data_IF_499745029459
#
_entry.id   IF_499745029459
#
_cell.length_a   1.000
_cell.length_b   1.000
_cell.length_c   1.000
_cell.angle_alpha   90.00
_cell.angle_beta   90.00
_cell.angle_gamma   90.00
#
_symmetry.space_group_name_H-M   'P 1'
#
loop_
_entity.id
_entity.type
_entity.pdbx_description
1 polymer ?
#
# COMPACT_ATOMS: atom_id res chain seq x y z
N UNK A 1 16.28 6.53 -49.69
CA UNK A 1 16.85 7.96 -49.07
C UNK A 1 17.02 7.88 -47.42
N UNK A 2 18.20 8.76 -46.89
CA UNK A 2 18.84 8.04 -45.53
C UNK A 2 17.47 9.43 -44.74
N UNK A 3 17.03 8.39 -43.87
CA UNK A 3 15.94 9.00 -42.34
C UNK A 3 17.61 9.65 -41.24
N UNK A 4 18.13 10.45 -41.71
CA UNK A 4 18.80 11.29 -40.49
C UNK A 4 17.50 10.91 -39.05
N UNK A 5 18.30 10.29 -37.74
CA UNK A 5 17.48 10.56 -36.87
C UNK A 5 17.56 11.94 -36.38
N UNK A 6 16.54 12.97 -36.45
CA UNK A 6 16.09 13.88 -36.04
C UNK A 6 15.47 14.02 -34.86
N UNK A 7 16.41 14.30 -33.78
CA UNK A 7 16.41 15.39 -32.32
C UNK A 7 15.18 14.33 -31.48
N UNK A 8 15.19 13.30 -30.83
CA UNK A 8 14.75 13.36 -29.33
C UNK A 8 15.88 14.45 -28.80
N UNK A 9 14.81 15.87 -28.70
CA UNK A 9 15.20 16.53 -27.80
C UNK A 9 15.61 16.53 -26.59
N UNK A 10 16.73 15.79 -25.64
CA UNK A 10 16.67 15.66 -24.68
C UNK A 10 17.13 16.64 -23.66
N UNK A 11 17.07 16.74 -22.56
CA UNK A 11 17.03 17.87 -21.82
C UNK A 11 18.30 17.12 -21.20
N UNK A 12 19.57 18.26 -20.93
CA UNK A 12 20.75 17.86 -19.89
C UNK A 12 20.83 18.54 -19.20
N UNK A 13 21.55 17.82 -17.71
CA UNK A 13 21.59 18.84 -16.57
C UNK A 13 22.88 19.43 -17.00
N UNK A 14 23.26 20.17 -16.66
CA UNK A 14 24.58 21.01 -16.44
C UNK A 14 25.48 20.65 -15.06
N UNK A 15 25.17 20.10 -13.74
CA UNK A 15 25.53 20.22 -13.17
C UNK A 15 26.24 18.62 -13.04
N UNK A 16 25.67 17.38 -13.43
CA UNK A 16 25.63 16.05 -14.44
C UNK A 16 25.54 15.87 -15.60
N UNK A 17 25.79 14.50 -15.26
CA UNK A 17 25.74 13.66 -16.96
C UNK A 17 24.58 13.41 -17.22
N UNK A 18 23.62 14.13 -16.55
CA UNK A 18 22.51 12.73 -16.36
C UNK A 18 21.70 13.72 -17.48
N UNK A 19 20.60 13.01 -18.22
CA UNK A 19 19.79 13.34 -19.50
C UNK A 19 18.56 12.95 -19.31
N UNK A 20 17.69 13.59 -19.63
CA UNK A 20 15.82 13.37 -19.57
C UNK A 20 15.16 14.04 -20.55
N UNK A 21 14.27 13.13 -20.64
CA UNK A 21 13.16 13.06 -22.02
C UNK A 21 12.46 14.40 -21.95
N UNK A 22 12.62 15.02 -20.82
CA UNK A 22 11.31 16.77 -20.64
C UNK A 22 11.72 17.24 -19.13
N UNK A 23 11.91 18.64 -20.04
CA UNK A 23 12.43 19.81 -19.21
C UNK A 23 11.59 19.98 -17.51
N UNK A 24 10.53 19.24 -17.40
CA UNK A 24 9.66 19.28 -15.99
C UNK A 24 10.86 18.06 -15.05
N UNK A 25 11.65 16.59 -15.71
CA UNK A 25 12.01 15.96 -15.29
C UNK A 25 13.36 16.16 -14.63
N UNK A 26 13.92 16.89 -15.91
CA UNK A 26 15.28 17.63 -15.74
C UNK A 26 14.94 18.82 -14.14
N UNK A 27 14.56 19.48 -14.56
CA UNK A 27 13.69 20.60 -12.83
C UNK A 27 13.19 19.82 -11.92
N UNK A 28 12.92 19.16 -11.84
CA UNK A 28 12.75 18.15 -10.24
C UNK A 28 14.17 17.30 -10.13
N UNK A 29 14.83 16.82 -11.17
CA UNK A 29 16.55 16.47 -10.98
C UNK A 29 16.93 17.18 -10.61
N UNK A 30 17.26 18.61 -10.82
CA UNK A 30 17.91 19.66 -10.31
C UNK A 30 17.39 20.54 -8.95
N UNK A 31 16.36 20.20 -8.32
CA UNK A 31 15.58 20.65 -7.34
C UNK A 31 16.12 19.01 -6.35
N UNK A 32 15.65 18.18 -6.64
CA UNK A 32 16.61 17.03 -5.73
C UNK A 32 18.07 16.42 -5.76
N UNK A 33 18.31 16.73 -6.54
CA UNK A 33 20.09 16.14 -6.07
C UNK A 33 20.96 17.31 -6.05
N UNK A 34 20.70 18.25 -6.47
CA UNK A 34 21.97 19.23 -6.60
C UNK A 34 21.67 20.86 -5.66
N UNK A 35 19.87 21.11 -5.81
CA UNK A 35 19.47 21.98 -4.90
C UNK A 35 19.18 21.61 -3.42
N UNK A 36 18.75 20.24 -3.15
CA UNK A 36 17.85 19.74 -1.60
C UNK A 36 16.62 20.53 -1.85
N UNK A 37 15.98 21.36 -3.03
CA UNK A 37 14.84 22.28 -2.90
C UNK A 37 13.29 21.20 -2.41
N UNK A 38 13.04 21.51 -1.49
CA UNK A 38 11.76 20.43 -1.09
C UNK A 38 10.45 21.19 -0.93
N UNK A 39 9.63 21.89 -1.61
CA UNK A 39 8.94 22.92 -1.79
C UNK A 39 7.80 22.78 -1.18
N UNK A 40 6.91 21.25 -1.08
CA UNK A 40 5.73 20.67 -0.37
C UNK A 40 5.62 20.24 0.54
N UNK A 41 5.60 20.46 1.57
CA UNK A 41 5.19 20.15 2.75
C UNK A 41 4.11 18.89 3.26
N UNK A 42 4.27 18.58 3.98
CA UNK A 42 3.08 17.46 4.55
C UNK A 42 2.67 18.01 5.58
N UNK A 43 1.33 18.14 6.35
CA UNK A 43 0.55 18.39 7.19
C UNK A 43 0.58 17.81 8.19
N UNK A 44 0.96 16.68 7.87
CA UNK A 44 0.39 15.56 8.61
C UNK A 44 1.67 15.05 9.16
N UNK A 45 3.27 15.20 8.40
CA UNK A 45 4.40 14.80 9.01
C UNK A 45 5.56 15.70 8.79
N UNK A 46 6.63 15.86 9.27
CA UNK A 46 8.08 16.80 8.81
C UNK A 46 8.11 16.04 7.41
N UNK A 47 8.22 15.50 6.65
CA UNK A 47 8.45 15.54 5.22
C UNK A 47 8.04 15.92 4.49
N UNK A 48 9.02 16.92 3.64
CA UNK A 48 9.15 17.72 2.45
C UNK A 48 9.33 16.70 0.99
N UNK A 49 8.43 17.06 -0.28
CA UNK A 49 8.44 16.77 -1.11
C UNK A 49 9.36 17.64 -2.42
N UNK A 50 9.29 17.43 -3.78
CA UNK A 50 9.93 18.56 -4.58
C UNK A 50 8.42 18.29 -5.87
N UNK A 51 7.68 17.83 -5.30
CA UNK A 51 6.56 18.20 -6.23
C UNK A 51 4.94 17.89 -5.95
N UNK A 52 4.18 18.58 -6.42
CA UNK A 52 2.75 18.31 -5.71
C UNK A 52 2.11 16.74 -6.10
N UNK A 53 2.92 16.18 -7.33
CA UNK A 53 2.04 15.06 -7.53
C UNK A 53 3.12 13.93 -6.37
N UNK A 54 3.97 14.29 -6.06
CA UNK A 54 4.76 13.16 -5.20
C UNK A 54 4.06 12.98 -3.55
N UNK A 55 3.99 14.39 -3.02
CA UNK A 55 3.34 14.67 -2.15
C UNK A 55 1.64 14.14 -2.09
N UNK A 56 1.34 14.38 -3.24
CA UNK A 56 -0.66 13.63 -3.34
C UNK A 56 -0.49 12.68 -2.80
N UNK A 57 0.38 11.56 -3.68
CA UNK A 57 0.64 10.12 -3.43
C UNK A 57 1.39 9.67 -2.26
N UNK A 58 2.23 10.42 -1.88
CA UNK A 58 2.25 10.29 -0.33
C UNK A 58 1.34 10.42 1.13
N UNK A 59 0.36 11.80 0.47
CA UNK A 59 -0.57 11.96 1.17
C UNK A 59 -2.08 10.52 1.22
N UNK A 60 -1.77 9.56 0.37
CA UNK A 60 -2.82 8.41 -0.29
C UNK A 60 -2.72 7.79 1.07
N UNK A 61 -4.06 7.86 1.80
CA UNK A 61 -4.08 7.13 2.75
C UNK A 61 -4.41 5.52 2.73
N UNK A 62 -3.38 4.86 3.12
CA UNK A 62 -3.59 3.00 3.26
C UNK A 62 -4.29 2.81 4.78
N UNK A 63 -4.62 1.44 4.44
CA UNK A 63 -4.57 0.65 5.53
C UNK A 63 -2.74 -0.43 5.88
N UNK A 64 -2.77 0.25 7.03
CA UNK A 64 -1.04 -0.29 8.05
C UNK A 64 -2.12 -0.87 8.85
N UNK A 65 -1.48 -2.80 9.11
CA UNK A 65 -1.69 -3.35 9.74
C UNK A 65 -0.99 -3.54 10.98
N UNK A 66 -0.54 -3.65 12.18
CA UNK A 66 0.51 -4.42 13.30
C UNK A 66 -0.09 -5.59 13.56
N UNK A 67 0.04 -6.78 13.28
CA UNK A 67 -0.49 -8.26 14.25
C UNK A 67 0.58 -8.20 15.11
N UNK A 68 0.10 -8.28 16.49
CA UNK A 68 1.53 -8.26 17.54
C UNK A 68 0.29 -9.64 18.63
N UNK A 69 1.49 -10.10 19.16
CA UNK A 69 1.48 -11.73 20.05
C UNK A 69 2.69 -11.23 21.10
N UNK A 70 2.03 -10.35 21.95
CA UNK A 70 2.85 -9.69 23.37
C UNK A 70 3.08 -11.18 24.45
N UNK A 71 4.01 -10.80 25.26
CA UNK A 71 4.79 -12.07 25.70
C UNK A 71 3.66 -12.44 26.79
N UNK A 72 3.78 -13.52 26.98
CA UNK A 72 2.54 -14.06 28.30
C UNK A 72 3.24 -13.57 29.80
N UNK A 73 2.47 -14.28 31.12
CA UNK A 73 2.59 -13.70 32.26
C UNK A 73 3.92 -14.13 32.58
N UNK A 74 4.02 -15.32 32.15
CA UNK A 74 5.30 -15.92 32.94
C UNK A 74 6.88 -15.77 31.54
N UNK A 75 6.71 -14.70 30.79
CA UNK A 75 7.95 -14.16 30.23
C UNK A 75 8.61 -13.48 31.24
N UNK A 76 9.79 -13.53 30.94
CA UNK A 76 10.87 -12.69 31.90
C UNK A 76 10.55 -10.87 31.28
N UNK A 77 11.37 -10.08 32.47
CA UNK A 77 11.43 -8.74 32.18
C UNK A 77 12.04 -8.34 31.28
N UNK A 78 13.10 -8.93 30.26
CA UNK A 78 13.70 -8.72 29.04
C UNK A 78 13.13 -8.62 28.17
N UNK A 79 12.43 -9.82 28.12
CA UNK A 79 11.33 -10.34 27.04
C UNK A 79 10.09 -9.78 26.53
N UNK A 80 9.81 -8.85 27.92
CA UNK A 80 8.39 -8.10 27.55
C UNK A 80 9.03 -6.50 27.33
N UNK A 81 10.19 -6.25 27.85
CA UNK A 81 10.85 -4.80 27.06
C UNK A 81 11.35 -4.98 25.46
N UNK A 82 11.65 -5.75 25.24
CA UNK A 82 12.11 -5.85 23.47
C UNK A 82 10.76 -6.16 22.99
N UNK A 83 9.55 -6.72 23.29
CA UNK A 83 8.34 -6.56 22.71
C UNK A 83 7.98 -4.80 22.64
N UNK A 84 8.17 -4.24 24.01
CA UNK A 84 7.53 -2.83 23.47
C UNK A 84 8.42 -2.25 23.01
N UNK A 85 9.34 -2.40 22.88
CA UNK A 85 10.93 -1.57 22.03
C UNK A 85 10.37 -1.65 20.35
N UNK A 86 10.34 -3.22 20.06
CA UNK A 86 10.21 -3.48 18.68
C UNK A 86 8.59 -2.85 18.04
N UNK A 87 7.60 -3.10 19.55
CA UNK A 87 6.19 -2.36 18.54
C UNK A 87 6.47 -0.75 18.75
N UNK A 88 6.99 -0.27 19.56
CA UNK A 88 7.55 0.81 19.50
C UNK A 88 7.89 1.49 18.03
N UNK A 89 9.08 0.88 17.23
CA UNK A 89 9.79 1.00 16.19
C UNK A 89 8.92 0.88 15.14
N UNK A 90 8.02 -0.39 15.24
CA UNK A 90 7.33 -0.66 14.14
C UNK A 90 6.23 0.49 14.03
N UNK A 91 5.71 0.86 15.06
CA UNK A 91 4.47 2.39 15.28
C UNK A 91 5.61 3.58 14.39
N UNK A 92 6.51 3.71 14.68
CA UNK A 92 7.56 4.72 14.15
C UNK A 92 7.52 5.18 12.42
N UNK A 93 7.67 3.75 11.95
CA UNK A 93 7.70 3.13 10.76
C UNK A 93 6.48 3.73 9.66
N UNK A 94 5.52 3.41 10.64
CA UNK A 94 4.07 4.09 9.92
C UNK A 94 3.78 4.69 9.38
N UNK A 95 2.91 5.27 8.39
CA UNK A 95 2.87 6.44 7.69
C UNK A 95 2.03 7.17 8.67
N UNK A 96 1.83 8.29 9.28
CA UNK A 96 0.65 9.44 10.47
C UNK A 96 -0.64 9.43 9.84
N UNK A 97 -0.43 9.44 8.41
CA UNK A 97 -1.71 9.60 7.58
C UNK A 97 -2.38 7.94 7.10
N UNK A 98 -1.62 7.17 7.32
CA UNK A 98 -2.60 5.54 7.11
C UNK A 98 -3.67 5.74 8.24
N UNK A 99 -4.43 4.62 7.80
CA UNK A 99 -5.20 4.28 8.62
C UNK A 99 -4.88 3.19 9.51
N UNK A 100 -3.91 3.26 10.40
CA UNK A 100 -3.21 2.36 11.18
C UNK A 100 -3.93 1.83 12.32
N UNK A 101 -3.76 0.56 12.51
CA UNK A 101 -4.48 -0.85 12.99
C UNK A 101 -3.38 -1.45 14.29
N UNK A 102 -3.52 -2.03 15.14
CA UNK A 102 -2.74 -2.63 15.99
C UNK A 102 -3.62 -3.49 16.57
N UNK A 103 -3.74 -4.74 16.19
CA UNK A 103 -4.01 -5.76 17.16
C UNK A 103 -3.95 -7.21 17.20
N UNK A 104 -4.24 -8.00 18.24
CA UNK A 104 -3.71 -9.40 18.17
C UNK A 104 -3.78 -9.40 19.45
N UNK A 105 -3.35 -10.49 20.30
CA UNK A 105 -3.02 -10.58 21.71
C UNK A 105 -1.86 -10.08 22.69
N UNK A 106 -2.66 -9.47 23.71
CA UNK A 106 -1.79 -8.04 23.66
C UNK A 106 -1.87 -8.72 25.36
N UNK A 107 -2.02 -10.17 25.79
CA UNK A 107 -1.93 -10.39 27.04
C UNK A 107 -2.40 -8.88 28.06
N UNK A 108 -2.77 -7.95 28.16
CA UNK A 108 -3.08 -6.98 28.77
C UNK A 108 -4.21 -6.76 29.52
N UNK A 109 -4.27 -6.33 30.54
CA UNK A 109 -5.73 -6.32 31.84
C UNK A 109 -5.35 -4.70 31.56
N UNK A 110 -6.69 -3.83 31.40
CA UNK A 110 -6.47 -2.62 31.38
C UNK A 110 -7.90 -2.05 32.19
N UNK A 111 -8.30 -2.54 33.90
CA UNK A 111 -9.08 -2.33 35.00
C UNK A 111 -9.09 -1.25 35.70
N UNK A 112 -7.84 -0.63 35.85
CA UNK A 112 -7.28 0.46 36.93
C UNK A 112 -7.75 2.02 36.31
N UNK A 113 -7.56 2.76 37.30
CA UNK A 113 -7.62 4.69 37.26
C UNK A 113 -7.13 4.72 35.56
N UNK A 114 -8.07 5.78 35.26
CA UNK A 114 -8.07 6.27 33.66
C UNK A 114 -7.54 7.34 33.46
N UNK A 115 -7.25 8.09 35.00
CA UNK A 115 -6.88 9.67 35.05
C UNK A 115 -5.81 9.54 34.04
N UNK A 116 -5.31 10.61 33.29
CA UNK A 116 -4.51 10.85 32.36
C UNK A 116 -4.24 9.57 30.92
N UNK A 117 -5.32 8.72 30.73
CA UNK A 117 -6.17 8.34 29.79
C UNK A 117 -7.24 8.29 28.93
N UNK A 118 -8.16 9.22 29.51
CA UNK A 118 -9.04 9.08 29.23
C UNK A 118 -9.35 9.42 27.42
N UNK A 119 -8.60 9.98 26.80
CA UNK A 119 -8.45 9.98 25.37
C UNK A 119 -8.34 8.57 24.69
N UNK A 120 -7.00 7.91 25.70
CA UNK A 120 -6.60 6.40 25.04
C UNK A 120 -7.12 5.29 25.34
N UNK A 121 -8.13 5.42 26.01
CA UNK A 121 -8.92 4.31 26.96
C UNK A 121 -10.14 4.78 27.14
N UNK A 122 -11.46 3.96 26.55
CA UNK A 122 -12.79 3.84 27.38
C UNK A 122 -13.29 3.76 28.68
N UNK A 123 -14.19 3.95 29.04
CA UNK A 123 -15.01 4.05 30.05
C UNK A 123 -15.34 2.37 30.60
N UNK A 124 -15.57 1.55 29.13
CA UNK A 124 -16.38 0.56 29.09
C UNK A 124 -15.53 -0.83 29.24
N UNK A 125 -14.89 -1.34 30.44
CA UNK A 125 -13.59 -2.08 30.36
C UNK A 125 -14.45 -3.24 31.31
N UNK A 126 -13.59 -4.52 31.38
CA UNK A 126 -13.93 -5.57 31.73
C UNK A 126 -12.63 -6.57 32.33
N UNK A 127 -12.68 -6.96 33.51
CA UNK A 127 -12.03 -7.35 34.82
C UNK A 127 -11.62 -6.55 36.26
N UNK A 128 -10.73 -6.90 36.86
CA UNK A 128 -10.15 -6.79 38.32
C UNK A 128 -9.50 -5.76 38.75
N UNK A 129 -8.15 -5.98 37.82
CA UNK A 129 -7.41 -5.29 37.76
C UNK A 129 -6.32 -4.26 36.51
N UNK A 130 -5.59 -3.74 36.51
CA UNK A 130 -4.52 -3.85 35.10
C UNK A 130 -3.48 -4.45 35.77
N UNK A 131 -2.83 -4.92 34.60
CA UNK A 131 -1.63 -5.61 34.75
C UNK A 131 -0.20 -5.24 34.16
N UNK A 132 1.16 -5.16 34.58
CA UNK A 132 2.26 -4.73 33.87
C UNK A 132 2.37 -4.38 32.14
N UNK A 133 1.49 -5.63 31.64
CA UNK A 133 1.54 -5.16 30.04
C UNK A 133 0.24 -4.37 29.81
N UNK A 134 -0.92 -4.34 30.90
CA UNK A 134 -1.68 -3.06 30.28
C UNK A 134 -0.98 -1.70 31.00
N UNK A 135 0.12 -1.50 31.78
CA UNK A 135 0.33 -0.50 31.76
C UNK A 135 1.36 0.21 30.86
N UNK A 136 2.13 -1.04 30.16
CA UNK A 136 3.24 -0.60 29.07
C UNK A 136 1.46 -0.40 27.95
N UNK A 137 0.58 -1.17 27.89
CA UNK A 137 0.41 -0.79 26.39
C UNK A 137 -0.37 0.52 26.57
N UNK A 138 -1.12 0.68 27.53
CA UNK A 138 -1.84 2.36 27.57
C UNK A 138 -1.01 3.39 27.66
N UNK A 139 0.11 3.43 28.15
CA UNK A 139 1.23 4.33 28.10
C UNK A 139 1.66 4.36 26.55
N UNK A 140 2.02 3.29 26.23
CA UNK A 140 2.62 2.92 24.41
C UNK A 140 1.50 3.76 23.43
N UNK A 141 0.23 3.76 23.64
CA UNK A 141 -0.80 4.08 22.82
C UNK A 141 -1.19 5.38 23.68
N UNK A 142 -0.64 5.92 24.31
CA UNK A 142 -1.06 7.50 24.40
C UNK A 142 0.32 8.51 24.07
N UNK A 143 0.94 7.71 24.13
CA UNK A 143 2.70 8.41 23.54
C UNK A 143 2.65 8.04 22.16
N UNK A 144 2.27 7.13 21.56
CA UNK A 144 2.01 7.38 20.16
C UNK A 144 0.24 7.64 19.53
N UNK A 145 -0.86 8.50 20.53
CA UNK A 145 -1.74 8.77 20.13
C UNK A 145 -2.76 8.10 19.34
N UNK A 146 -2.80 6.70 19.94
CA UNK A 146 -3.68 5.47 19.89
C UNK A 146 -4.72 5.40 20.64
N UNK A 147 -6.50 5.13 20.29
CA UNK A 147 -7.01 4.51 21.01
C UNK A 147 -6.86 2.93 21.32
N UNK A 148 -7.56 2.40 22.49
CA UNK A 148 -7.65 1.80 22.52
C UNK A 148 -9.35 0.96 22.37
N UNK A 149 -9.76 0.77 21.24
CA UNK A 149 -10.65 1.21 20.71
C UNK A 149 -11.98 0.04 21.19
N UNK A 150 -11.83 -0.95 22.08
CA UNK A 150 -12.67 -1.85 22.30
C UNK A 150 -12.96 -1.32 23.88
N UNK A 151 -12.72 -0.45 24.34
CA UNK A 151 -12.95 0.26 25.82
C UNK A 151 -13.78 0.98 25.59
N UNK A 152 -14.41 1.75 24.35
CA UNK A 152 -15.29 2.98 24.12
C UNK A 152 -16.49 2.14 23.84
N UNK A 153 -16.68 0.68 23.71
CA UNK A 153 -18.12 0.66 23.14
C UNK A 153 -18.42 -0.41 24.21
N UNK A 154 -19.83 0.03 25.11
CA UNK A 154 -20.63 -0.38 25.99
C UNK A 154 -21.39 -1.60 25.25
N UNK A 155 -20.70 -2.71 25.89
CA UNK A 155 -21.17 -4.17 25.53
C UNK A 155 -21.89 -5.07 26.98
N UNK A 156 -22.49 -5.60 26.31
CA UNK A 156 -22.74 -6.86 28.01
C UNK A 156 -21.44 -7.72 27.76
N UNK A 157 -20.82 -8.12 28.99
CA UNK A 157 -19.94 -8.94 30.29
C UNK A 157 -19.39 -9.96 28.86
N UNK A 158 -20.07 -10.73 28.61
CA UNK A 158 -19.81 -11.90 27.07
C UNK A 158 -19.43 -11.17 26.45
N UNK A 159 -19.52 -10.46 25.82
CA UNK A 159 -19.41 -9.70 24.25
C UNK A 159 -17.98 -9.01 24.32
N UNK A 160 -17.24 -9.22 25.33
CA UNK A 160 -15.98 -8.54 25.67
C UNK A 160 -14.72 -9.64 26.26
N UNK A 161 -15.31 -10.78 26.51
CA UNK A 161 -14.48 -11.64 26.93
C UNK A 161 -13.95 -12.60 25.81
N UNK A 162 -12.33 -12.42 25.59
CA UNK A 162 -11.74 -12.79 24.53
C UNK A 162 -11.09 -14.37 24.81
N UNK A 163 -10.27 -14.22 26.38
CA UNK A 163 -10.14 -15.33 26.54
C UNK A 163 -10.57 -16.31 28.03
N UNK A 164 -10.33 -17.55 27.76
CA UNK A 164 -10.87 -18.66 28.55
C UNK A 164 -9.73 -19.29 29.24
N UNK A 165 -9.99 -19.36 30.51
CA UNK A 165 -8.67 -20.31 31.38
C UNK A 165 -9.02 -22.20 31.06
N UNK A 166 -8.13 -22.51 30.85
CA UNK A 166 -7.92 -24.09 30.68
C UNK A 166 -9.21 -24.78 31.82
N UNK A 167 -10.16 -25.27 31.49
CA UNK A 167 -11.31 -25.84 32.65
C UNK A 167 -12.56 -24.57 32.70
N UNK A 168 -12.06 -23.25 31.99
CA UNK A 168 -13.36 -22.64 32.12
C UNK A 168 -13.79 -21.63 33.38
N UNK A 169 -13.27 -21.53 34.31
CA UNK A 169 -13.27 -20.75 35.33
C UNK A 169 -13.14 -19.49 35.26
N UNK A 170 -12.32 -18.96 34.04
CA UNK A 170 -12.26 -17.46 34.41
C UNK A 170 -12.05 -17.19 32.55
N UNK A 171 -12.79 -16.30 32.74
CA UNK A 171 -12.90 -15.47 31.78
C UNK A 171 -12.33 -13.78 31.32
N UNK A 172 -11.44 -13.58 30.40
CA UNK A 172 -10.43 -12.61 30.52
C UNK A 172 -10.82 -11.43 29.63
N UNK A 173 -10.52 -10.08 29.36
CA UNK A 173 -10.28 -9.02 27.94
C UNK A 173 -9.19 -8.68 28.19
N UNK A 174 -8.34 -9.52 26.99
CA UNK A 174 -7.29 -9.59 26.88
C UNK A 174 -6.63 -9.24 25.33
N UNK A 175 -6.98 -9.01 24.78
CA UNK A 175 -6.99 -8.43 23.42
C UNK A 175 -7.57 -7.71 22.98
N UNK A 176 -6.75 -6.63 22.26
CA UNK A 176 -7.62 -5.29 21.75
C UNK A 176 -7.19 -4.70 20.67
N UNK A 177 -8.06 -3.88 19.82
CA UNK A 177 -7.69 -3.25 19.10
C UNK A 177 -7.16 -1.74 18.59
N UNK A 178 -6.19 -1.61 18.79
CA UNK A 178 -5.78 -0.12 18.85
C UNK A 178 -5.99 0.78 17.32
N UNK A 179 -6.25 1.66 17.28
CA UNK A 179 -6.49 2.42 15.93
C UNK A 179 -6.22 4.12 16.49
N UNK A 180 -5.09 4.47 15.24
CA UNK A 180 -4.67 5.88 14.98
C UNK A 180 -5.88 7.29 15.57
N UNK A 181 -5.59 7.68 16.93
CA UNK A 181 -7.06 9.01 17.34
C UNK A 181 -7.71 9.56 16.24
N UNK A 182 -6.92 9.93 15.38
CA UNK A 182 -7.83 10.40 13.81
C UNK A 182 -8.42 9.78 13.04
N UNK A 183 -8.45 8.28 13.26
CA UNK A 183 -9.45 7.38 12.76
C UNK A 183 -10.08 6.66 13.81
N UNK A 184 -10.62 7.00 14.89
CA UNK A 184 -10.62 6.17 15.62
C UNK A 184 -12.83 6.36 15.39
N UNK A 185 -13.12 6.78 14.60
CA UNK A 185 -14.68 7.14 14.10
C UNK A 185 -14.55 6.38 13.01
N UNK A 186 -13.54 5.50 12.54
CA UNK A 186 -13.33 4.74 11.08
C UNK A 186 -13.59 3.29 11.61
N UNK A 187 -13.44 3.00 12.99
CA UNK A 187 -14.31 1.79 13.88
C UNK A 187 -15.22 1.97 14.48
N UNK A 188 -16.66 1.35 14.20
CA UNK A 188 -17.84 1.59 14.30
C UNK A 188 -17.97 0.89 15.74
N UNK A 189 -17.84 -0.68 15.68
CA UNK A 189 -18.17 -1.74 16.72
C UNK A 189 -17.08 -2.28 16.96
N UNK A 190 -16.35 -3.32 18.48
CA UNK A 190 -15.55 -4.37 18.51
C UNK A 190 -16.45 -5.19 19.49
N UNK A 191 -16.31 -6.35 19.55
CA UNK A 191 -17.39 -7.60 20.29
C UNK A 191 -15.97 -8.71 20.00
N UNK A 192 -16.09 -9.60 20.68
CA UNK A 192 -15.92 -10.89 20.43
C UNK A 192 -17.20 -11.77 20.29
N UNK A 193 -17.16 -12.23 19.17
CA UNK A 193 -18.16 -13.60 18.86
C UNK A 193 -17.54 -15.06 19.13
N UNK A 194 -18.65 -15.36 19.88
CA UNK A 194 -18.28 -16.90 20.52
C UNK A 194 -18.96 -18.12 19.69
N UNK A 195 -18.09 -18.06 18.93
CA UNK A 195 -18.84 -19.34 17.95
C UNK A 195 -17.53 -20.10 17.10
N UNK A 196 -16.34 -19.37 16.96
CA UNK A 196 -15.48 -20.38 15.89
C UNK A 196 -14.81 -21.51 16.45
N UNK A 197 -15.39 -22.46 16.71
CA UNK A 197 -14.75 -23.69 16.77
C UNK A 197 -13.42 -24.17 15.88
N UNK A 198 -12.45 -23.46 16.24
CA UNK A 198 -11.06 -23.50 15.97
C UNK A 198 -9.95 -24.39 16.80
N UNK A 199 -10.61 -24.68 17.68
CA UNK A 199 -9.56 -25.14 18.76
C UNK A 199 -8.83 -24.40 19.34
N UNK A 200 -8.97 -23.11 19.52
CA UNK A 200 -8.54 -21.92 20.48
C UNK A 200 -9.49 -21.80 21.67
N UNK A 201 -8.46 -21.34 22.72
CA UNK A 201 -8.46 -20.82 23.84
C UNK A 201 -9.25 -19.24 24.04
N UNK A 202 -9.01 -18.66 22.66
CA UNK A 202 -9.59 -17.58 22.55
C UNK A 202 -10.72 -17.36 21.52
N UNK A 203 -12.18 -16.39 21.99
CA UNK A 203 -12.76 -16.16 21.22
C UNK A 203 -12.47 -14.84 19.70
N UNK A 204 -12.92 -15.19 18.87
CA UNK A 204 -12.91 -14.39 17.69
C UNK A 204 -13.17 -12.88 18.11
N UNK A 205 -12.08 -11.99 18.14
CA UNK A 205 -12.29 -10.58 18.05
C UNK A 205 -12.85 -9.91 16.71
N UNK A 206 -14.01 -9.45 16.44
CA UNK A 206 -14.34 -8.93 15.76
C UNK A 206 -14.24 -6.85 15.45
N UNK A 207 -13.53 -6.61 14.59
CA UNK A 207 -14.10 -4.87 14.28
C UNK A 207 -14.93 -4.70 13.17
N UNK A 208 -16.31 -4.16 13.43
CA UNK A 208 -16.89 -3.24 12.32
C UNK A 208 -16.14 -2.10 11.82
N UNK A 209 -15.36 -2.01 10.51
CA UNK A 209 -15.06 -0.78 10.16
C UNK A 209 -15.63 0.34 9.24
N UNK A 210 -16.01 1.25 8.85
CA UNK A 210 -16.10 2.12 7.97
C UNK A 210 -14.52 2.72 7.23
N UNK A 211 -14.67 2.20 6.02
CA UNK A 211 -13.23 2.25 4.96
C UNK A 211 -13.89 2.72 3.63
N UNK A 212 -13.42 3.87 3.40
CA UNK A 212 -13.70 4.52 2.21
C UNK A 212 -12.43 4.01 1.46
N UNK A 213 -12.52 2.50 0.82
CA UNK A 213 -11.30 2.75 0.07
C UNK A 213 -11.80 3.51 -1.76
N UNK A 214 -10.40 3.37 -2.49
CA UNK A 214 -10.48 3.60 -3.16
C UNK A 214 -10.19 2.96 -4.46
N UNK A 215 -11.32 2.92 -5.45
CA UNK A 215 -11.02 2.03 -6.46
C UNK A 215 -10.37 1.84 -6.91
N UNK A 216 -9.03 0.73 -6.89
CA UNK A 216 -7.68 0.15 -7.91
C UNK A 216 -8.72 0.28 -9.43
N UNK A 217 -8.40 1.04 -10.05
CA UNK A 217 -8.19 1.38 -11.68
C UNK A 217 -7.36 0.07 -12.03
N UNK A 218 -7.77 -0.60 -12.58
CA UNK A 218 -6.28 -1.68 -13.62
C UNK A 218 -5.34 -0.32 -13.92
N UNK A 219 -4.28 -0.31 -14.21
CA UNK A 219 -2.98 0.44 -14.96
C UNK A 219 -3.84 -0.49 -16.07
N UNK A 220 -4.20 0.58 -17.04
CA UNK A 220 -4.74 0.54 -18.59
C UNK A 220 -3.36 -0.53 -19.41
N UNK A 221 -3.35 -1.71 -19.60
CA UNK A 221 -2.41 -2.50 -20.51
C UNK A 221 -2.25 -1.38 -21.23
N UNK A 222 -0.64 -0.80 -21.22
CA UNK A 222 -0.12 -0.20 -22.49
C UNK A 222 0.08 -1.04 -23.55
N UNK A 223 -0.95 -0.49 -24.46
CA UNK A 223 -1.01 -1.72 -26.08
C UNK A 223 0.55 -2.22 -26.32
N UNK A 224 1.02 -3.36 -26.28
CA UNK A 224 2.07 -3.83 -26.59
C UNK A 224 2.42 -3.21 -27.98
N UNK A 225 3.49 -2.74 -27.66
CA UNK A 225 4.27 -1.90 -29.14
C UNK A 225 5.39 -3.24 -29.78
N UNK A 226 5.48 -3.33 -31.03
CA UNK A 226 6.44 -3.69 -31.63
C UNK A 226 8.43 -3.06 -31.04
N UNK A 227 8.81 -4.41 -31.05
CA UNK A 227 10.27 -4.32 -30.59
C UNK A 227 11.32 -3.82 -31.69
N UNK A 228 10.48 -2.46 -32.02
CA UNK A 228 11.31 -1.96 -33.44
C UNK A 228 12.72 -1.32 -33.35
N UNK A 229 13.44 -1.64 -31.67
CA UNK A 229 14.60 -1.73 -31.83
C UNK A 229 15.37 -2.73 -32.21
N UNK A 230 14.80 -3.87 -32.74
CA UNK A 230 15.28 -5.04 -33.03
C UNK A 230 15.65 -5.10 -34.65
N UNK A 231 14.91 -4.18 -35.27
CA UNK A 231 15.13 -3.78 -36.47
C UNK A 231 16.71 -2.96 -36.42
N UNK A 232 17.21 -2.46 -35.82
CA UNK A 232 18.79 -2.08 -36.00
C UNK A 232 20.21 -3.00 -35.99
N UNK A 233 19.50 -4.41 -35.53
CA UNK A 233 20.15 -5.72 -35.96
C UNK A 233 19.67 -5.71 -37.71
N UNK A 234 20.85 -5.92 -38.17
CA UNK A 234 21.16 -6.56 -39.62
C UNK A 234 20.22 -7.66 -39.93
N UNK A 235 20.03 -8.65 -39.27
CA UNK A 235 19.66 -9.93 -39.69
C UNK A 235 17.81 -9.80 -39.65
N UNK A 236 17.54 -9.10 -38.51
CA UNK A 236 15.82 -8.85 -37.77
C UNK A 236 15.24 -7.51 -38.92
N UNK A 237 16.09 -6.92 -39.24
CA UNK A 237 15.82 -6.17 -40.45
C UNK A 237 15.49 -6.75 -42.02
N UNK A 238 16.63 -7.19 -42.10
CA UNK A 238 16.36 -8.25 -43.69
C UNK A 238 15.36 -9.04 -43.67
N UNK A 239 15.03 -10.04 -42.51
CA UNK A 239 13.92 -10.74 -42.03
C UNK A 239 12.67 -9.97 -42.31
N UNK A 240 12.69 -9.15 -41.93
CA UNK A 240 11.17 -8.21 -41.79
C UNK A 240 11.18 -7.59 -43.30
N UNK A 241 12.23 -7.20 -43.99
CA UNK A 241 12.02 -7.10 -45.44
C UNK A 241 11.48 -8.14 -46.23
N UNK A 242 12.06 -8.90 -46.13
CA UNK A 242 11.65 -10.05 -47.15
C UNK A 242 10.60 -10.45 -46.74
N UNK A 243 9.93 -10.40 -45.66
CA UNK A 243 8.30 -10.60 -44.98
C UNK A 243 7.38 -9.72 -46.21
N UNK A 244 8.16 -8.42 -45.47
CA UNK A 244 6.99 -7.13 -46.50
C UNK A 244 6.99 -8.16 -48.24
N UNK A 245 7.93 -7.85 -48.62
CA UNK A 245 8.39 -8.40 -49.54
C UNK A 245 7.13 -9.57 -50.40
N UNK A 246 7.42 -10.52 -49.72
CA UNK A 246 6.58 -11.79 -49.84
C UNK A 246 4.95 -11.78 -49.67
N UNK A 247 4.62 -10.42 -48.90
CA UNK A 247 3.13 -10.35 -48.76
C UNK A 247 2.91 -9.43 -49.62
N UNK A 248 3.42 -8.49 -50.64
CA UNK A 248 3.55 -7.48 -51.28
C UNK A 248 3.38 -8.35 -52.38
N UNK A 249 3.88 -8.77 -53.08
CA UNK A 249 4.10 -10.27 -54.27
C UNK A 249 2.74 -11.41 -54.71
N UNK A 250 1.89 -10.92 -53.28
CA UNK A 250 0.85 -12.11 -53.23
C UNK A 250 -0.17 -11.20 -53.93
N UNK A 251 -0.51 -11.48 -55.34
CA UNK A 251 -1.62 -10.48 -55.87
C UNK A 251 -3.01 -10.68 -55.16
N UNK A 252 -3.32 -9.93 -54.82
CA UNK A 252 -5.04 -9.86 -54.13
C UNK A 252 -5.87 -9.73 -54.72
N UNK A 253 -6.61 -10.97 -54.96
CA UNK A 253 -7.96 -11.40 -55.15
C UNK A 253 -8.85 -9.97 -55.48
N UNK A 254 -9.08 -9.09 -55.53
CA UNK A 254 -9.58 -7.84 -55.80
C UNK A 254 -10.96 -7.87 -56.57
N UNK A 255 -12.29 -8.32 -56.25
CA UNK A 255 -13.51 -8.26 -56.97
C UNK A 255 -14.26 -6.63 -56.40
N UNK A 256 -13.81 -6.03 -57.48
CA UNK A 256 -14.86 -4.20 -57.14
C UNK A 256 -13.84 -3.61 -56.93
N UNK A 257 -14.37 -2.57 -57.27
CA UNK A 257 -13.76 -1.05 -57.05
C UNK A 257 -13.37 -0.59 -56.00
N UNK A 258 -11.95 -0.82 -55.74
CA UNK A 258 -11.47 -0.48 -54.01
C UNK A 258 -10.97 0.83 -53.79
N UNK A 259 -11.39 1.23 -53.23
CA UNK A 259 -10.91 2.95 -52.06
C UNK A 259 -9.80 2.94 -51.69
N UNK A 260 -9.59 4.25 -51.78
CA UNK A 260 -8.12 4.53 -50.95
C UNK A 260 -7.75 4.34 -50.11
N UNK A 261 -8.98 4.41 -48.90
CA UNK A 261 -9.23 3.94 -47.45
C UNK A 261 -8.85 2.12 -47.38
N UNK A 262 -9.11 1.73 -48.28
CA UNK A 262 -9.49 0.00 -48.41
C UNK A 262 -7.80 -0.28 -49.06
N UNK A 263 -6.93 0.37 -49.54
CA UNK A 263 -5.81 0.58 -49.77
C UNK A 263 -5.52 0.60 -48.73
N UNK A 264 -5.44 1.72 -48.18
CA UNK A 264 -4.54 2.30 -46.73
C UNK A 264 -4.73 0.96 -45.82
N UNK A 265 -6.05 0.36 -45.57
CA UNK A 265 -5.98 -0.82 -44.56
C UNK A 265 -5.52 -1.67 -44.22
N UNK A 266 -5.29 -2.09 -45.99
CA UNK A 266 -4.54 -3.03 -46.86
C UNK A 266 -3.12 -3.45 -46.28
N UNK A 267 -2.69 -1.96 -46.53
CA UNK A 267 -1.16 -1.71 -46.33
C UNK A 267 -0.68 -1.60 -45.09
N UNK A 268 -1.58 -1.25 -43.85
CA UNK A 268 -1.46 -0.96 -42.84
C UNK A 268 -1.19 -3.19 -42.11
N UNK A 269 -2.69 -2.98 -42.43
CA UNK A 269 -2.73 -4.98 -42.02
C UNK A 269 -1.24 -5.24 -42.66
N UNK A 270 -0.95 -5.47 -43.64
CA UNK A 270 0.30 -6.13 -44.13
C UNK A 270 1.57 -5.91 -43.39
N UNK A 271 1.45 -4.44 -42.87
CA UNK A 271 2.94 -4.39 -42.06
C UNK A 271 2.56 -4.83 -40.98
N UNK A 272 1.39 -4.53 -40.32
CA UNK A 272 0.96 -4.78 -38.75
C UNK A 272 1.66 -6.60 -38.70
N UNK A 273 1.27 -7.58 -39.52
CA UNK A 273 1.16 -8.92 -39.76
C UNK A 273 2.68 -9.37 -40.00
N UNK A 274 3.58 -8.32 -40.81
CA UNK A 274 5.00 -8.46 -40.81
C UNK A 274 5.71 -8.50 -39.70
N UNK A 275 5.48 -7.32 -39.07
CA UNK A 275 6.03 -6.97 -37.57
C UNK A 275 5.94 -7.87 -36.15
N UNK A 276 4.62 -8.43 -36.81
CA UNK A 276 4.26 -9.23 -35.35
C UNK A 276 4.72 -10.92 -36.31
N UNK A 277 5.39 -11.24 -37.25
CA UNK A 277 5.98 -12.65 -37.79
C UNK A 277 7.65 -12.25 -37.56
N UNK A 278 8.37 -11.28 -37.46
CA UNK A 278 9.55 -10.93 -37.46
C UNK A 278 9.94 -10.33 -36.18
N UNK A 279 9.20 -9.68 -35.55
CA UNK A 279 9.55 -8.13 -34.84
C UNK A 279 9.08 -8.81 -33.60
N UNK A 280 7.89 -8.92 -33.27
CA UNK A 280 7.21 -9.49 -32.06
C UNK A 280 6.71 -8.04 -31.18
N UNK A 281 6.35 -8.56 -29.80
CA UNK A 281 5.64 -7.03 -28.91
C UNK A 281 5.74 -6.90 -27.85
N UNK A 282 6.73 -5.98 -27.28
CA UNK A 282 6.89 -5.96 -25.73
C UNK A 282 5.73 -4.80 -24.71
#
# INVERSE_FOLDING_TARGET
>A
MLRLRKGERTFKCDQCDATFKRKDTLNVHIQVVHDGHKKYKCDLCEKAFVTPSVLKSHKKVKLTVIQIYAPTEKSDKAAKEAFYDQLQDELMIAPHHDLLRVFGDCNAQLNGDRSGFEVTMGPHRSGARTNDKGERLRSLCAMNNLCIRNTFFQHKRILKMMWQSPGGLYKNEISYICVSKRWCSSLLDVKSRRVADVGSDHNLLVAKCWLKLVRSTPKPQRPRTFNVTDLKETPVAQQFQLELRNRFEIPAETDGEESIEDDWKRLHQTVIESATTTIGRR
#
